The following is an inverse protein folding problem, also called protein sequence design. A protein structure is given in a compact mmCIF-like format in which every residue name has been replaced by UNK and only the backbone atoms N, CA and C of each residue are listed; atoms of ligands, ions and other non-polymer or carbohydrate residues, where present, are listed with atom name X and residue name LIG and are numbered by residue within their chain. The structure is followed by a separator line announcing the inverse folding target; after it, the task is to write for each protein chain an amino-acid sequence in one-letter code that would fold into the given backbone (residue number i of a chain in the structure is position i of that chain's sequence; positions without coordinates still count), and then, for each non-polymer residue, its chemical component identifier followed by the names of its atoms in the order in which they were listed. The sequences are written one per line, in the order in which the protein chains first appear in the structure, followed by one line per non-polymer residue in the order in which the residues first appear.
data_IF_945507288428
#
_entry.id   IF_945507288428
#
_cell.length_a   1.000
_cell.length_b   1.000
_cell.length_c   1.000
_cell.angle_alpha   90.00
_cell.angle_beta   90.00
_cell.angle_gamma   90.00
#
_symmetry.space_group_name_H-M   'P 1'
#
loop_
_entity.id
_entity.type
_entity.pdbx_description
1 polymer ?
#
# COMPACT_ATOMS: atom_id res chain seq x y z
N UNK A 1 -22.08 -37.64 12.22
CA UNK A 1 -20.70 -37.20 12.61
C UNK A 1 -19.84 -37.01 11.36
N UNK A 2 -19.45 -38.60 10.52
CA UNK A 2 -18.60 -38.67 9.72
C UNK A 2 -19.32 -37.75 8.50
N UNK A 3 -20.42 -37.79 7.99
CA UNK A 3 -20.61 -37.38 6.75
C UNK A 3 -20.45 -35.84 6.67
N UNK A 4 -20.13 -35.18 7.98
CA UNK A 4 -20.73 -33.75 8.25
C UNK A 4 -18.73 -32.89 8.44
N UNK A 5 -18.15 -33.86 9.07
CA UNK A 5 -16.66 -33.82 8.69
C UNK A 5 -15.87 -34.02 7.48
N UNK A 6 -16.70 -35.09 6.67
CA UNK A 6 -16.12 -35.31 5.13
C UNK A 6 -16.22 -33.58 4.27
N UNK A 7 -18.47 -33.53 4.65
CA UNK A 7 -18.36 -32.33 3.62
C UNK A 7 -17.28 -30.66 4.00
N UNK A 8 -17.11 -30.29 5.03
CA UNK A 8 -16.00 -29.65 6.01
C UNK A 8 -14.96 -29.33 5.43
N UNK A 9 -14.24 -30.70 5.25
CA UNK A 9 -12.81 -31.79 4.24
C UNK A 9 -13.07 -30.91 3.33
N UNK A 10 -14.44 -31.25 2.39
CA UNK A 10 -14.14 -31.09 0.95
C UNK A 10 -14.74 -29.51 0.85
N UNK A 11 -15.23 -29.04 1.54
CA UNK A 11 -15.55 -27.17 1.19
C UNK A 11 -13.97 -26.81 1.13
N UNK A 12 -13.30 -27.20 2.28
CA UNK A 12 -11.81 -26.52 2.79
C UNK A 12 -10.58 -26.64 1.50
N UNK A 13 -11.20 -27.71 0.91
CA UNK A 13 -9.87 -28.73 -0.20
C UNK A 13 -10.46 -27.41 -1.50
N UNK A 14 -11.51 -27.22 -1.56
CA UNK A 14 -12.32 -26.54 -2.73
C UNK A 14 -11.53 -24.85 -2.93
N UNK A 15 -11.73 -24.26 -1.49
CA UNK A 15 -11.42 -23.34 -1.21
C UNK A 15 -10.13 -23.18 -1.33
N UNK A 16 -9.15 -23.79 -0.99
CA UNK A 16 -7.92 -24.03 -1.03
C UNK A 16 -7.66 -23.99 -2.46
N UNK A 17 -8.16 -24.46 -3.53
CA UNK A 17 -7.68 -24.33 -4.87
C UNK A 17 -7.83 -23.45 -5.75
N UNK A 18 -9.20 -22.57 -5.31
CA UNK A 18 -9.49 -21.39 -5.74
C UNK A 18 -8.87 -20.21 -5.36
N UNK A 19 -8.28 -20.15 -4.46
CA UNK A 19 -7.22 -19.17 -3.43
C UNK A 19 -5.89 -19.22 -4.65
N UNK A 20 -5.69 -20.32 -4.95
CA UNK A 20 -4.47 -20.35 -5.64
C UNK A 20 -5.00 -20.05 -7.03
N UNK A 21 -5.83 -20.51 -8.05
CA UNK A 21 -5.80 -19.99 -9.00
C UNK A 21 -6.39 -18.39 -9.03
N UNK A 22 -7.07 -17.65 -8.22
CA UNK A 22 -7.08 -16.30 -7.76
C UNK A 22 -6.23 -15.87 -7.42
N UNK A 23 -4.93 -16.22 -7.14
CA UNK A 23 -3.70 -15.46 -6.74
C UNK A 23 -3.15 -15.20 -8.34
N UNK A 24 -3.05 -16.63 -8.94
CA UNK A 24 -2.65 -16.45 -10.55
C UNK A 24 -3.07 -15.36 -11.70
N UNK A 25 -4.70 -15.30 -11.25
CA UNK A 25 -5.46 -14.72 -12.66
C UNK A 25 -5.59 -13.00 -11.72
N UNK A 26 -5.20 -13.06 -10.72
CA UNK A 26 -4.84 -11.47 -10.52
C UNK A 26 -3.55 -10.55 -10.53
N UNK A 27 -2.68 -11.62 -10.46
CA UNK A 27 -0.86 -11.40 -10.81
C UNK A 27 -0.91 -11.09 -12.05
N UNK A 28 -1.65 -12.15 -13.26
CA UNK A 28 -1.72 -11.99 -14.30
C UNK A 28 -2.63 -10.54 -14.78
N UNK A 29 -3.44 -10.36 -14.16
CA UNK A 29 -4.26 -9.13 -14.30
C UNK A 29 -3.39 -8.02 -14.13
N UNK A 30 -2.79 -8.17 -13.34
CA UNK A 30 -2.04 -6.28 -12.87
C UNK A 30 -0.75 -6.46 -13.45
N UNK A 31 -0.25 -7.50 -14.05
CA UNK A 31 0.56 -7.54 -14.97
C UNK A 31 0.76 -7.29 -16.13
N UNK A 32 -0.43 -7.53 -16.73
CA UNK A 32 -1.08 -7.06 -17.80
C UNK A 32 -1.55 -5.25 -18.19
N UNK A 33 -1.29 -4.54 -17.07
CA UNK A 33 -1.89 -3.14 -16.59
C UNK A 33 -0.89 -2.51 -16.49
N UNK A 34 0.68 -3.02 -16.34
CA UNK A 34 2.27 -2.45 -16.50
C UNK A 34 2.27 -2.53 -17.85
N UNK A 35 3.08 -1.15 -17.89
CA UNK A 35 4.42 -0.91 -18.60
C UNK A 35 5.55 -2.33 -19.07
N UNK A 36 6.01 -2.07 -20.47
CA UNK A 36 6.88 -3.06 -20.53
C UNK A 36 8.30 -3.47 -19.98
N UNK A 37 9.00 -2.28 -19.43
CA UNK A 37 10.26 -1.85 -18.91
C UNK A 37 10.10 -2.15 -17.39
N UNK A 38 9.11 -2.26 -17.05
CA UNK A 38 8.47 -2.58 -15.10
C UNK A 38 8.77 -3.58 -14.88
N UNK A 39 9.25 -3.94 -13.47
CA UNK A 39 8.92 -5.44 -12.64
C UNK A 39 7.90 -5.71 -12.38
N UNK A 40 7.17 -6.98 -12.56
CA UNK A 40 6.01 -7.22 -12.24
C UNK A 40 6.29 -7.46 -10.85
N UNK A 41 4.80 -7.07 -10.01
CA UNK A 41 3.86 -7.26 -8.41
C UNK A 41 3.92 -8.82 -8.60
N UNK A 42 4.07 -9.44 -7.34
CA UNK A 42 4.03 -10.67 -7.01
C UNK A 42 2.63 -10.66 -5.90
N UNK A 43 1.75 -11.57 -6.43
CA UNK A 43 0.54 -11.76 -5.65
C UNK A 43 0.52 -13.07 -4.50
N UNK A 44 0.54 -12.82 -3.55
CA UNK A 44 0.65 -13.90 -2.77
C UNK A 44 -0.40 -13.63 -1.80
N UNK A 45 -0.52 -14.44 -0.61
CA UNK A 45 -1.40 -14.64 1.05
C UNK A 45 -3.09 -14.33 0.54
N UNK A 46 -3.48 -14.69 -0.96
CA UNK A 46 -4.59 -15.08 -1.43
C UNK A 46 -5.44 -15.97 -0.32
N UNK A 47 -6.87 -15.47 0.15
CA UNK A 47 -7.38 -16.12 1.11
C UNK A 47 -8.79 -15.39 0.81
N UNK A 48 -9.73 -17.10 0.81
CA UNK A 48 -11.20 -16.53 0.46
C UNK A 48 -11.73 -17.19 1.87
N UNK A 49 -12.11 -15.89 3.29
CA UNK A 49 -12.47 -16.15 4.26
C UNK A 49 -14.27 -16.81 3.68
N UNK A 50 -14.26 -17.38 5.21
CA UNK A 50 -15.90 -17.83 5.54
C UNK A 50 -16.57 -19.19 5.07
N UNK A 51 -17.44 -19.60 5.66
CA UNK A 51 -17.40 -21.14 5.85
C UNK A 51 -19.41 -20.69 5.71
N UNK A 52 -20.18 -22.45 4.81
CA UNK A 52 -19.52 -23.43 4.21
C UNK A 52 -18.64 -22.10 2.76
N UNK A 53 -17.91 -22.28 1.94
CA UNK A 53 -17.61 -21.71 0.79
C UNK A 53 -18.37 -22.19 -0.64
N UNK A 54 -18.86 -23.18 -0.74
CA UNK A 54 -19.64 -23.68 -1.38
C UNK A 54 -21.03 -22.84 -1.51
N UNK A 55 -21.43 -22.46 -0.21
CA UNK A 55 -22.53 -21.94 -0.45
C UNK A 55 -22.56 -20.76 -0.51
N UNK A 56 -21.07 -19.87 -0.67
CA UNK A 56 -20.97 -18.74 -0.91
C UNK A 56 -20.80 -18.52 -2.07
N UNK A 57 -20.37 -19.26 -3.00
CA UNK A 57 -20.29 -19.83 -4.28
C UNK A 57 -22.00 -19.68 -5.23
N UNK A 58 -22.42 -20.49 -4.91
CA UNK A 58 -24.02 -20.98 -5.07
C UNK A 58 -24.36 -19.68 -5.23
N UNK A 59 -24.38 -18.51 -3.64
CA UNK A 59 -25.31 -17.24 -3.76
C UNK A 59 -24.70 -16.29 -4.25
N UNK A 60 -23.31 -16.08 -5.02
CA UNK A 60 -22.21 -15.59 -5.41
C UNK A 60 -22.22 -14.45 -4.51
N UNK A 61 -22.12 -14.81 -3.06
CA UNK A 61 -21.62 -13.68 -1.87
C UNK A 61 -20.63 -13.99 -0.76
N UNK A 62 -19.41 -13.50 -1.15
CA UNK A 62 -18.57 -13.83 -0.76
C UNK A 62 -18.30 -13.07 0.61
N UNK A 63 -17.81 -13.47 1.73
CA UNK A 63 -17.81 -12.87 3.06
C UNK A 63 -16.20 -12.06 3.03
N UNK A 64 -15.64 -12.53 2.82
CA UNK A 64 -14.42 -11.92 3.39
C UNK A 64 -13.60 -12.65 2.30
N UNK A 65 -12.11 -11.36 1.21
CA UNK A 65 -11.41 -12.02 0.42
C UNK A 65 -9.98 -11.39 1.14
N UNK A 66 -8.94 -11.86 1.15
CA UNK A 66 -7.93 -11.16 1.57
C UNK A 66 -7.06 -11.79 0.32
N UNK A 67 -5.67 -10.63 0.39
CA UNK A 67 -4.47 -10.95 -0.60
C UNK A 67 -3.11 -9.87 0.08
N UNK A 68 -2.30 -10.12 -0.65
CA UNK A 68 -1.05 -9.42 -0.56
C UNK A 68 -0.34 -9.07 -1.97
N UNK A 69 -0.10 -8.05 -2.18
CA UNK A 69 0.54 -7.86 -3.80
C UNK A 69 1.58 -6.88 -3.25
N UNK A 70 2.85 -7.45 -2.94
CA UNK A 70 4.18 -7.13 -3.36
C UNK A 70 5.04 -6.44 -4.14
N UNK A 71 5.81 -5.44 -4.23
CA UNK A 71 6.22 -4.34 -5.03
C UNK A 71 6.05 -4.37 -6.30
N UNK A 72 4.86 -3.50 -5.61
CA UNK A 72 3.76 -2.48 -6.42
C UNK A 72 5.04 -1.21 -6.86
N UNK A 73 4.92 -1.21 -8.37
CA UNK A 73 5.53 -0.16 -8.91
C UNK A 73 4.83 1.40 -9.03
N UNK A 74 5.31 2.51 -8.31
CA UNK A 74 4.51 3.98 -8.44
C UNK A 74 5.36 5.22 -9.64
N UNK A 75 4.49 6.29 -9.60
CA UNK A 75 5.41 7.35 -10.17
C UNK A 75 6.43 8.09 -8.78
N UNK A 76 5.78 7.72 -7.51
CA UNK A 76 6.37 7.63 -6.79
C UNK A 76 7.32 6.81 -5.57
N UNK A 77 7.82 6.67 -4.88
CA UNK A 77 8.46 5.40 -3.75
C UNK A 77 7.71 4.40 -4.11
N UNK A 78 8.38 2.89 -4.72
CA UNK A 78 8.07 1.68 -5.05
C UNK A 78 7.56 1.50 -3.69
N UNK A 79 5.96 0.79 -3.85
CA UNK A 79 5.62 0.40 -2.73
C UNK A 79 5.86 -1.42 -2.24
N UNK A 80 6.20 -1.61 -1.20
CA UNK A 80 7.21 -2.27 -0.95
C UNK A 80 5.70 -3.81 -0.99
N UNK A 81 4.70 -3.64 -0.27
CA UNK A 81 3.45 -4.29 -0.29
C UNK A 81 2.02 -3.46 0.18
N UNK A 82 1.08 -4.49 -0.38
CA UNK A 82 -0.32 -3.99 -0.50
C UNK A 82 -0.96 -5.20 0.04
N UNK A 83 -1.56 -4.85 1.67
CA UNK A 83 -2.36 -5.56 1.91
C UNK A 83 -3.86 -5.42 1.77
N UNK A 84 -4.44 -6.33 1.10
CA UNK A 84 -5.88 -5.92 1.21
C UNK A 84 -7.07 -7.11 1.74
N UNK A 85 -7.80 -6.27 2.52
CA UNK A 85 -9.04 -7.12 2.81
C UNK A 85 -10.54 -6.02 2.25
N UNK A 86 -11.07 -7.15 1.90
CA UNK A 86 -12.93 -7.23 0.74
C UNK A 86 -13.45 -7.90 1.58
N UNK A 87 -14.66 -7.13 2.49
CA UNK A 87 -16.09 -7.83 2.87
C UNK A 87 -17.28 -7.49 2.14
N UNK A 88 -18.03 -8.25 2.40
CA UNK A 88 -19.28 -8.59 1.28
C UNK A 88 -19.13 -8.38 -0.13
N UNK A 89 -17.95 -9.18 -0.54
CA UNK A 89 -18.10 -8.91 -2.18
C UNK A 89 -19.87 -9.73 -2.88
N UNK A 90 -19.77 -8.88 -3.88
CA UNK A 90 -21.27 -9.46 -4.32
C UNK A 90 -20.82 -10.05 -6.00
N UNK A 91 -20.32 -10.99 -6.32
CA UNK A 91 -20.24 -11.36 -7.51
C UNK A 91 -21.76 -12.18 -8.19
N UNK A 92 -22.50 -12.17 -9.09
CA UNK A 92 -23.50 -12.69 -9.60
C UNK A 92 -22.98 -14.02 -10.24
N UNK A 93 -23.20 -15.21 -10.14
CA UNK A 93 -22.80 -16.35 -10.57
C UNK A 93 -22.53 -16.76 -12.08
N UNK A 94 -23.65 -15.87 -12.66
CA UNK A 94 -23.97 -15.94 -13.93
C UNK A 94 -22.51 -15.07 -14.82
N UNK A 95 -22.46 -13.85 -14.28
CA UNK A 95 -20.91 -13.77 -14.44
C UNK A 95 -19.76 -14.01 -14.52
N UNK A 96 -19.53 -14.88 -13.55
CA UNK A 96 -18.20 -16.02 -12.99
C UNK A 96 -18.24 -16.86 -13.53
N UNK A 97 -19.48 -17.55 -14.54
CA UNK A 97 -19.29 -18.22 -15.44
C UNK A 97 -19.16 -17.68 -17.27
N UNK A 98 -19.56 -16.53 -17.32
CA UNK A 98 -19.44 -15.88 -18.18
C UNK A 98 -17.80 -15.44 -18.69
N UNK A 99 -17.01 -15.64 -17.69
CA UNK A 99 -15.96 -14.43 -17.64
C UNK A 99 -15.89 -13.18 -17.80
N UNK A 100 -17.18 -12.67 -17.72
CA UNK A 100 -17.28 -11.40 -17.68
C UNK A 100 -17.72 -10.26 -16.46
N UNK A 101 -16.75 -10.01 -15.55
CA UNK A 101 -16.74 -10.00 -14.43
C UNK A 101 -16.85 -8.33 -14.83
N UNK A 102 -18.02 -7.87 -14.86
CA UNK A 102 -18.00 -6.81 -14.95
C UNK A 102 -18.18 -5.65 -13.56
N UNK A 103 -18.89 -4.73 -13.43
CA UNK A 103 -19.00 -4.12 -12.10
C UNK A 103 -19.00 -5.28 -11.02
N UNK A 104 -18.15 -4.60 -10.09
CA UNK A 104 -18.25 -5.81 -8.58
C UNK A 104 -18.25 -4.72 -7.05
N UNK A 105 -19.49 -4.90 -6.62
CA UNK A 105 -19.86 -4.54 -5.77
C UNK A 105 -19.01 -5.30 -4.23
N UNK A 106 -18.70 -4.29 -3.71
CA UNK A 106 -17.91 -4.62 -2.36
C UNK A 106 -18.66 -3.83 -0.80
N UNK A 107 -18.77 -4.52 0.04
CA UNK A 107 -19.52 -3.56 1.04
C UNK A 107 -18.11 -2.91 2.07
N UNK A 108 -17.20 -3.93 2.66
CA UNK A 108 -16.14 -2.95 2.88
C UNK A 108 -15.16 -2.98 2.35
N UNK A 109 -13.73 -2.24 2.08
CA UNK A 109 -12.63 -2.52 1.57
C UNK A 109 -11.66 -1.70 2.65
N UNK A 110 -10.91 -2.97 3.44
CA UNK A 110 -9.77 -2.24 3.94
C UNK A 110 -8.27 -2.68 3.47
N UNK A 111 -7.26 -1.89 3.43
CA UNK A 111 -6.41 -1.92 2.79
C UNK A 111 -4.69 -1.14 2.99
N UNK A 112 -4.05 -1.67 3.30
CA UNK A 112 -2.65 -1.00 4.11
C UNK A 112 -1.59 -1.59 2.99
N UNK A 113 -0.90 -0.07 2.41
CA UNK A 113 0.52 -0.06 2.13
C UNK A 113 1.51 0.03 2.95
N UNK A 114 2.49 -0.50 2.61
CA UNK A 114 3.44 -0.56 3.22
C UNK A 114 4.95 0.04 2.01
N UNK A 115 6.00 1.06 2.96
CA UNK A 115 6.68 1.61 2.09
C UNK A 115 8.19 0.73 2.92
N UNK A 116 8.98 0.53 2.33
CA UNK A 116 10.51 0.17 2.84
C UNK A 116 10.94 1.47 2.81
N UNK A 117 12.25 1.94 3.62
CA UNK A 117 13.14 3.21 3.99
C UNK A 117 14.01 3.20 2.32
N UNK A 118 14.32 2.07 2.20
CA UNK A 118 15.41 1.48 1.12
C UNK A 118 14.42 2.36 -0.11
N UNK A 119 12.76 2.11 -0.35
CA UNK A 119 12.14 2.26 -1.66
C UNK A 119 12.34 3.58 -1.38
N UNK A 120 11.95 4.30 -0.24
CA UNK A 120 11.36 6.00 0.13
C UNK A 120 12.93 6.77 -0.19
N UNK A 121 14.07 5.81 0.14
CA UNK A 121 15.25 6.85 -0.19
C UNK A 121 16.00 7.11 -1.70
N UNK A 122 15.12 5.68 -2.05
CA UNK A 122 15.74 5.39 -3.54
C UNK A 122 15.06 6.44 -4.08
N UNK A 123 13.66 7.40 -3.89
CA UNK A 123 12.85 8.09 -4.26
C UNK A 123 13.67 9.46 -3.87
N UNK A 124 13.67 9.59 -2.89
CA UNK A 124 14.32 11.21 -2.10
C UNK A 124 15.23 11.43 -2.57
N UNK A 125 16.63 10.16 -3.34
CA UNK A 125 18.02 10.36 -3.79
C UNK A 125 17.86 11.13 -4.82
N UNK A 126 16.52 11.55 -5.76
CA UNK A 126 16.39 12.75 -7.06
C UNK A 126 15.65 13.65 -6.75
N UNK A 127 15.12 13.62 -5.35
CA UNK A 127 14.69 15.13 -4.91
C UNK A 127 15.70 16.21 -4.14
N UNK A 128 15.47 17.40 -5.05
CA UNK A 128 16.24 18.53 -4.19
C UNK A 128 16.89 18.05 -2.80
N UNK A 129 17.81 18.70 -1.87
CA UNK A 129 18.62 18.74 -0.74
C UNK A 129 18.36 17.50 -0.22
N UNK A 130 19.15 16.23 -0.93
CA UNK A 130 19.59 14.87 -0.42
C UNK A 130 18.98 14.60 0.74
N UNK A 131 17.88 14.43 0.45
CA UNK A 131 16.53 13.80 1.37
C UNK A 131 17.00 12.83 2.13
N UNK A 132 17.14 12.46 2.85
CA UNK A 132 17.45 10.56 3.74
C UNK A 132 15.79 10.55 4.69
N UNK A 133 15.77 9.24 5.13
CA UNK A 133 14.97 8.97 6.33
C UNK A 133 15.49 7.91 6.65
N UNK A 134 15.33 7.82 8.39
CA UNK A 134 15.46 6.32 8.73
C UNK A 134 14.75 6.08 10.30
N UNK A 135 14.55 5.20 10.40
CA UNK A 135 13.87 4.66 11.50
C UNK A 135 14.51 4.87 12.80
N UNK A 136 14.14 5.48 14.40
CA UNK A 136 14.58 5.67 14.99
C UNK A 136 13.50 5.57 16.09
N UNK A 137 14.34 5.39 17.63
CA UNK A 137 13.36 4.83 18.80
C UNK A 137 12.61 3.37 18.56
N UNK A 138 13.27 2.46 17.85
CA UNK A 138 12.97 1.40 17.48
C UNK A 138 11.26 1.37 16.02
N UNK A 139 11.80 2.51 15.51
CA UNK A 139 11.19 2.71 14.18
C UNK A 139 9.68 3.52 14.87
N UNK A 140 9.20 3.83 16.02
CA UNK A 140 8.09 4.18 16.17
C UNK A 140 7.80 6.05 15.97
N UNK A 141 9.35 6.95 15.32
CA UNK A 141 9.70 7.40 14.92
C UNK A 141 10.61 7.71 13.35
N UNK A 142 10.64 8.38 12.75
CA UNK A 142 11.54 8.71 11.44
C UNK A 142 11.98 10.21 11.62
N UNK A 143 13.56 9.25 11.48
CA UNK A 143 14.43 10.75 11.18
C UNK A 143 14.87 11.42 10.19
N UNK A 144 14.50 12.64 9.60
CA UNK A 144 14.47 12.76 8.40
C UNK A 144 16.19 13.61 7.96
N UNK A 145 16.91 13.73 7.46
CA UNK A 145 18.08 14.36 7.36
C UNK A 145 18.16 15.19 5.81
N UNK A 146 18.90 15.75 5.81
CA UNK A 146 18.75 16.51 4.51
C UNK A 146 19.70 17.72 4.32
N UNK A 147 20.14 18.69 3.29
CA UNK A 147 21.15 19.63 2.58
C UNK A 147 20.00 20.65 2.72
N UNK A 148 20.18 21.72 3.05
CA UNK A 148 18.73 22.83 3.02
C UNK A 148 20.18 24.27 2.59
N UNK A 149 20.08 25.10 1.44
CA UNK A 149 20.96 26.48 1.81
C UNK A 149 20.55 27.35 2.13
N UNK A 150 20.78 27.81 3.61
CA UNK A 150 20.87 28.65 4.41
C UNK A 150 21.17 30.16 4.15
N UNK A 151 20.26 30.98 3.92
CA UNK A 151 21.10 32.71 3.34
C UNK A 151 21.95 33.15 4.69
N UNK A 152 23.09 33.69 4.12
CA UNK A 152 24.22 34.15 5.01
C UNK A 152 25.46 32.66 5.09
N UNK A 153 24.80 31.19 5.61
CA UNK A 153 25.53 30.40 5.73
C UNK A 153 25.72 29.16 4.59
N UNK A 154 24.94 29.32 3.56
CA UNK A 154 25.19 28.27 2.50
C UNK A 154 24.51 27.08 2.83
N UNK A 155 24.86 25.95 2.09
CA UNK A 155 24.64 25.01 1.67
C UNK A 155 24.90 23.95 3.66
N UNK A 156 23.80 23.53 4.29
CA UNK A 156 23.38 23.57 5.79
C UNK A 156 23.21 22.10 5.91
N UNK A 157 23.64 20.99 6.96
CA UNK A 157 22.80 20.14 6.90
C UNK A 157 21.73 20.44 8.24
N UNK A 158 20.33 19.93 7.65
CA UNK A 158 19.38 20.10 8.21
C UNK A 158 18.91 18.58 9.13
N UNK A 159 18.42 17.92 9.80
CA UNK A 159 17.81 17.00 10.45
C UNK A 159 16.36 17.41 11.15
N UNK A 160 15.94 16.28 11.64
CA UNK A 160 14.85 16.26 12.52
C UNK A 160 14.41 14.74 12.99
N UNK A 161 13.47 14.90 13.73
CA UNK A 161 12.97 13.44 14.12
C UNK A 161 11.01 13.87 13.90
N UNK A 162 10.50 13.42 13.23
CA UNK A 162 9.02 13.19 13.14
C UNK A 162 8.25 11.98 13.69
N UNK A 163 7.07 12.12 13.98
CA UNK A 163 6.09 11.36 13.80
C UNK A 163 5.00 11.47 13.15
N UNK A 164 4.35 9.99 12.83
CA UNK A 164 2.98 10.43 11.86
C UNK A 164 1.72 10.28 12.97
N UNK A 165 0.84 11.50 12.45
CA UNK A 165 -0.58 11.34 13.19
C UNK A 165 -1.78 11.50 12.00
N UNK A 166 -2.85 10.82 11.96
CA UNK A 166 -3.98 10.20 11.13
C UNK A 166 -5.25 11.39 11.64
N UNK A 167 -5.48 12.43 10.90
CA UNK A 167 -6.77 13.26 11.46
C UNK A 167 -7.46 13.68 10.76
N UNK A 168 -9.23 13.56 10.61
CA UNK A 168 -9.68 14.00 9.43
C UNK A 168 -9.14 13.33 7.84
N UNK A 169 -8.55 11.92 8.15
CA UNK A 169 -8.23 11.86 6.47
C UNK A 169 -7.13 12.75 5.97
N UNK A 170 -6.15 12.95 6.88
CA UNK A 170 -4.74 13.48 6.41
C UNK A 170 -3.40 13.40 7.22
N UNK A 171 -2.55 12.78 6.50
CA UNK A 171 -1.30 12.55 7.35
C UNK A 171 -0.97 14.06 7.72
N UNK A 172 -0.52 13.74 9.02
CA UNK A 172 0.16 14.86 9.75
C UNK A 172 1.12 14.66 10.33
N UNK A 173 2.37 15.32 9.69
CA UNK A 173 3.98 15.23 10.38
C UNK A 173 4.10 16.42 11.56
N UNK A 174 4.30 15.50 12.38
CA UNK A 174 4.61 16.11 13.93
C UNK A 174 6.09 15.67 13.79
N UNK A 175 6.54 17.07 13.83
CA UNK A 175 8.40 17.54 14.14
C UNK A 175 8.16 17.24 15.85
N UNK A 176 9.28 16.61 16.26
CA UNK A 176 9.62 16.14 17.22
C UNK A 176 11.03 17.21 18.30
N UNK A 177 11.76 16.89 17.20
CA UNK A 177 13.31 17.29 17.15
C UNK A 177 13.49 18.45 15.63
N UNK A 178 14.52 18.94 15.84
CA UNK A 178 15.28 19.43 15.10
C UNK A 178 16.60 19.88 14.91
N UNK A 179 17.31 19.46 14.26
CA UNK A 179 19.00 19.44 14.07
C UNK A 179 19.27 20.40 13.10
N UNK A 180 20.38 21.53 13.23
CA UNK A 180 21.29 22.06 12.26
C UNK A 180 22.96 21.72 12.63
N UNK A 181 23.33 21.12 11.80
CA UNK A 181 24.93 20.33 11.68
C UNK A 181 25.63 21.07 10.55
N UNK A 182 26.52 21.90 10.89
CA UNK A 182 27.78 22.53 10.16
C UNK A 182 28.36 23.60 10.21
N UNK A 183 28.17 24.67 10.17
CA UNK A 183 28.83 25.47 10.14
C UNK A 183 28.58 26.19 12.00
N UNK A 184 27.48 25.98 12.61
CA UNK A 184 27.03 25.82 13.84
C UNK A 184 26.76 24.48 13.87
N UNK A 185 26.27 24.04 15.15
CA UNK A 185 25.73 23.01 15.40
C UNK A 185 24.75 23.73 16.44
N UNK A 186 23.78 22.98 16.11
CA UNK A 186 22.30 23.03 17.28
C UNK A 186 21.54 22.00 17.14
N UNK A 187 21.47 21.52 18.31
CA UNK A 187 20.31 20.72 18.56
C UNK A 187 19.24 21.24 19.36
N UNK A 188 17.68 21.16 18.93
CA UNK A 188 16.75 21.90 19.59
C UNK A 188 15.78 20.64 20.23
N UNK A 189 15.94 20.14 20.99
CA UNK A 189 14.99 19.14 21.50
C UNK A 189 13.52 20.36 21.90
N UNK A 190 12.65 20.08 21.15
CA UNK A 190 11.17 20.38 21.31
C UNK A 190 10.29 19.48 22.78
N UNK A 191 10.28 20.27 23.65
CA UNK A 191 9.45 19.45 24.91
C UNK A 191 8.31 19.72 24.88
N UNK A 192 7.27 18.51 24.63
CA UNK A 192 5.86 18.58 24.11
C UNK A 192 5.21 19.18 23.11
N UNK A 193 6.31 18.78 21.91
CA UNK A 193 6.33 18.86 20.07
C UNK A 193 5.98 20.35 19.54
N UNK A 194 6.08 20.63 18.60
CA UNK A 194 6.37 22.16 17.89
C UNK A 194 4.91 22.97 18.40
N UNK A 195 3.51 22.50 18.74
CA UNK A 195 2.45 22.68 18.62
C UNK A 195 1.85 24.48 18.60
N UNK A 196 3.36 25.19 18.74
CA UNK A 196 2.85 27.12 19.14
C UNK A 196 4.64 27.29 17.79
N UNK A 197 5.00 26.67 17.50
CA UNK A 197 6.65 27.19 16.97
C UNK A 197 6.49 26.61 15.75
N UNK A 198 6.01 25.49 15.35
CA UNK A 198 6.23 25.23 13.40
C UNK A 198 5.03 24.37 13.59
N UNK A 199 4.13 24.56 12.55
CA UNK A 199 3.06 24.41 12.48
C UNK A 199 3.36 22.79 12.29
N UNK A 200 2.01 22.09 12.31
CA UNK A 200 1.98 20.45 11.91
C UNK A 200 1.59 20.47 10.19
N UNK A 201 2.57 20.10 9.62
CA UNK A 201 2.57 20.09 7.95
C UNK A 201 1.53 19.15 7.99
N UNK A 202 0.04 19.43 6.98
CA UNK A 202 -0.77 18.45 7.01
C UNK A 202 -0.20 18.17 5.34
N UNK A 203 0.00 16.63 5.02
CA UNK A 203 0.35 16.20 3.84
C UNK A 203 -1.30 16.09 3.17
N UNK A 204 -1.83 17.01 2.00
CA UNK A 204 -2.64 16.49 1.74
C UNK A 204 -2.79 15.29 0.91
N UNK A 205 -3.21 13.91 1.37
CA UNK A 205 -3.31 12.55 0.67
C UNK A 205 -4.37 12.70 -1.03
N UNK A 206 -3.83 12.89 -1.57
CA UNK A 206 -4.70 13.30 -2.89
C UNK A 206 -6.16 12.28 -2.87
N UNK A 207 -7.22 12.15 -3.41
CA UNK A 207 -8.07 11.74 -3.72
C UNK A 207 -8.04 10.55 -4.01
N UNK A 208 -7.74 9.94 -3.17
CA UNK A 208 -7.58 8.19 -3.62
C UNK A 208 -8.62 7.69 -4.02
N UNK A 209 -8.45 6.60 -5.11
CA UNK A 209 -9.71 6.10 -5.77
C UNK A 209 -10.47 5.58 -5.12
N UNK A 210 -11.82 4.86 -5.42
CA UNK A 210 -12.75 4.36 -4.62
C UNK A 210 -12.81 5.16 -3.44
N UNK A 211 -13.12 6.19 -3.21
CA UNK A 211 -13.28 7.11 -2.23
C UNK A 211 -13.03 6.53 -0.15
N UNK A 212 -11.44 6.19 -0.88
CA UNK A 212 -10.50 5.66 0.39
C UNK A 212 -10.57 6.71 1.19
N UNK A 213 -10.44 6.47 2.58
CA UNK A 213 -10.28 6.74 3.77
C UNK A 213 -9.57 6.36 4.06
N UNK A 214 -7.79 7.73 4.64
CA UNK A 214 -6.88 7.40 5.61
C UNK A 214 -7.06 7.60 6.76
N UNK A 215 -7.11 5.89 7.27
CA UNK A 215 -7.40 5.79 9.33
C UNK A 215 -6.29 6.28 9.96
N UNK A 216 -5.06 5.36 9.49
CA UNK A 216 -4.13 4.80 10.51
C UNK A 216 -2.59 5.09 9.38
N UNK A 217 -2.03 5.53 9.99
CA UNK A 217 -0.35 6.02 9.37
C UNK A 217 1.11 5.86 10.42
N UNK A 218 1.70 4.89 10.38
CA UNK A 218 2.72 4.24 11.60
C UNK A 218 3.80 4.53 10.78
N UNK A 219 5.10 4.18 11.43
CA UNK A 219 6.37 3.65 11.03
C UNK A 219 6.78 2.35 11.80
N UNK A 220 7.73 1.70 11.42
CA UNK A 220 8.73 0.85 12.50
C UNK A 220 9.88 0.47 12.21
N UNK A 221 10.94 0.07 12.34
CA UNK A 221 12.00 -0.85 11.44
C UNK A 221 11.96 -0.98 10.63
N UNK A 222 11.32 -1.43 9.83
CA UNK A 222 11.38 -2.11 8.52
C UNK A 222 10.55 -0.99 7.20
N UNK A 223 9.70 0.00 7.93
CA UNK A 223 9.04 1.06 6.78
C UNK A 223 8.40 1.70 7.53
N UNK A 224 7.39 2.55 6.42
CA UNK A 224 6.05 2.95 6.91
C UNK A 224 5.27 2.46 6.44
N UNK A 225 3.78 2.66 6.96
CA UNK A 225 2.38 1.88 6.54
C UNK A 225 1.46 2.93 6.59
N UNK A 226 0.82 2.80 6.06
CA UNK A 226 -0.81 3.69 5.61
C UNK A 226 -1.75 2.71 5.53
N UNK A 227 -2.98 2.78 6.52
CA UNK A 227 -4.14 1.90 6.27
C UNK A 227 -5.37 3.20 5.80
N UNK A 228 -6.08 2.45 4.95
CA UNK A 228 -7.30 3.35 4.40
C UNK A 228 -8.18 2.10 4.43
N UNK A 229 -9.52 2.77 4.56
CA UNK A 229 -10.80 1.95 4.22
C UNK A 229 -12.00 2.78 3.58
N UNK A 230 -12.57 1.97 3.16
CA UNK A 230 -14.03 2.65 2.07
C UNK A 230 -15.16 1.62 2.45
N UNK A 231 -16.01 2.04 2.16
CA UNK A 231 -17.51 1.32 2.20
C UNK A 231 -18.36 1.50 0.60
N UNK A 232 -18.95 0.52 0.73
CA UNK A 232 -20.10 0.74 -0.81
C UNK A 232 -19.29 1.30 -1.81
N UNK A 233 -18.01 -0.14 -2.38
CA UNK A 233 -17.41 0.47 -3.15
C UNK A 233 -17.86 -0.66 -4.66
N UNK A 234 -17.88 0.04 -5.67
CA UNK A 234 -17.76 -0.65 -6.74
C UNK A 234 -16.68 -0.88 -7.59
N UNK A 235 -15.87 -1.88 -7.53
CA UNK A 235 -14.34 -1.96 -8.53
C UNK A 235 -15.15 -1.93 -9.71
N UNK A 236 -14.46 -1.57 -10.98
CA UNK A 236 -14.72 -1.36 -12.02
C UNK A 236 -14.25 -2.58 -12.86
N UNK A 237 -14.75 -2.80 -14.13
CA UNK A 237 -14.13 -4.24 -14.51
C UNK A 237 -12.45 -3.86 -15.17
N UNK A 238 -12.04 -5.28 -15.11
CA UNK A 238 -10.16 -5.18 -15.62
C UNK A 238 -10.37 -5.76 -16.47
N UNK A 239 -9.51 -4.47 -17.00
CA UNK A 239 -9.06 -4.39 -18.78
C UNK A 239 -8.59 -5.44 -18.87
N UNK A 240 -9.57 -6.25 -20.08
CA UNK A 240 -8.93 -7.17 -21.16
C UNK A 240 -8.01 -7.06 -21.99
N UNK A 241 -7.24 -6.32 -22.35
CA UNK A 241 -6.74 -5.96 -22.96
C UNK A 241 -5.41 -6.75 -22.73
N UNK A 242 -5.14 -7.16 -24.01
CA UNK A 242 -3.54 -8.43 -24.14
C UNK A 242 -2.25 -7.28 -24.02
N UNK A 243 -1.24 -7.14 -22.89
CA UNK A 243 -0.07 -6.35 -22.67
C UNK A 243 0.32 -6.97 -24.20
N UNK A 244 0.60 -6.60 -24.83
CA UNK A 244 1.77 -6.68 -25.60
C UNK A 244 2.94 -5.49 -25.82
N UNK A 245 4.06 -6.39 -25.02
CA UNK A 245 5.53 -5.82 -25.49
C UNK A 245 5.76 -6.22 -26.86
N UNK A 246 6.59 -4.89 -26.99
CA UNK A 246 7.57 -5.28 -28.20
C UNK A 246 8.79 -6.23 -27.81
N UNK A 247 9.32 -7.35 -28.61
CA UNK A 247 10.52 -7.58 -28.60
C UNK A 247 11.48 -6.84 -28.40
N UNK A 248 12.74 -7.45 -26.84
CA UNK A 248 13.76 -6.70 -27.03
C UNK A 248 14.53 -6.32 -27.82
N UNK A 249 14.96 -5.56 -28.64
CA UNK A 249 15.54 -4.79 -29.28
C UNK A 249 16.72 -5.78 -29.43
N UNK A 250 17.10 -6.89 -30.38
CA UNK A 250 18.50 -7.01 -30.67
C UNK A 250 19.40 -6.02 -31.32
N UNK A 251 19.41 -5.34 -31.44
CA UNK A 251 20.10 -3.98 -31.69
C UNK A 251 21.34 -3.93 -30.95
N UNK A 252 22.73 -4.49 -30.56
CA UNK A 252 24.03 -4.30 -30.48
C UNK A 252 24.74 -3.94 -31.51
N UNK A 253 25.55 -3.06 -31.29
CA UNK A 253 26.79 -2.89 -31.42
C UNK A 253 27.90 -4.23 -32.47
#
# INVERSE_FOLDING_TARGET
MVLLVVLIAGDRFVVSTAESEMATQIEASVTRSLACDVTPPTVRDVSIGGFPFLTQIAFGRFKNIGLTIDGVPTPGPRISSVEAHLKGIRIPARKMLSNDVGEIPVDNVEATVHLDYADVNTFLADQPGDLQINPVDGGKKVEVAGLADVPVLGAQEIGGVIAFEVHDNKLTLIPSEIALHGSINVDIPVPGGLGGLLPAIPIPVGALPFNLTVVEASSDAAGLSLTATAQDVVLPETDTATRRCPAPNSSGP
#
